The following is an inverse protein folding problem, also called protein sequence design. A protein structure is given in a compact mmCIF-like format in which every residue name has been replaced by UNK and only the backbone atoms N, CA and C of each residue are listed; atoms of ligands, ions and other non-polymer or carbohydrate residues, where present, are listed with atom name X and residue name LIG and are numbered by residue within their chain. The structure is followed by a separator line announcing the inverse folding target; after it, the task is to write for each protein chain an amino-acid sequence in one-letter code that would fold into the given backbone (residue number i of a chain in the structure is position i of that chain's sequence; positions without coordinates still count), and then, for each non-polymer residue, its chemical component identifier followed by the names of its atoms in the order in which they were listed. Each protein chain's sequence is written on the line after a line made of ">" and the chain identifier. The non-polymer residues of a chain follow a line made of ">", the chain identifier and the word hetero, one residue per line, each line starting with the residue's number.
data_IF_553175214710
#
_entry.id   IF_553175214710
#
_cell.length_a   1.000
_cell.length_b   1.000
_cell.length_c   1.000
_cell.angle_alpha   90.00
_cell.angle_beta   90.00
_cell.angle_gamma   90.00
#
_symmetry.space_group_name_H-M   'P 1'
#
loop_
_entity.id
_entity.type
_entity.pdbx_description
1 polymer ?
#
# COMPACT_ATOMS: atom_id res chain seq x y z
N UNK A 1 -33.62 2.70 1.39
CA UNK A 1 -32.37 2.76 1.92
C UNK A 1 -30.84 2.27 1.53
N UNK A 2 -31.63 0.80 1.77
CA UNK A 2 -30.02 -0.06 1.52
C UNK A 2 -29.69 -0.25 0.41
N UNK A 3 -30.79 -0.90 -0.29
CA UNK A 3 -30.38 -0.73 -1.83
C UNK A 3 -29.32 0.16 -2.64
N UNK A 4 -29.87 1.42 -2.13
CA UNK A 4 -28.87 2.91 -3.16
C UNK A 4 -27.53 2.87 -2.54
N UNK A 5 -27.27 2.40 -1.23
CA UNK A 5 -25.79 2.51 -1.10
C UNK A 5 -24.97 1.25 -1.51
N UNK A 6 -25.19 0.12 -2.21
CA UNK A 6 -25.35 -0.69 -3.15
C UNK A 6 -24.59 -0.37 -4.17
N UNK A 7 -25.58 0.68 -5.09
CA UNK A 7 -25.43 1.19 -6.58
C UNK A 7 -24.34 2.08 -6.66
N UNK A 8 -24.72 3.18 -5.15
CA UNK A 8 -23.35 3.84 -5.29
C UNK A 8 -21.77 3.54 -4.75
N UNK A 9 -21.65 2.57 -4.42
CA UNK A 9 -20.55 1.75 -4.00
C UNK A 9 -20.25 1.08 -5.49
N UNK A 10 -20.93 0.39 -6.07
CA UNK A 10 -20.99 0.20 -7.66
C UNK A 10 -20.54 0.78 -8.55
N UNK A 11 -21.10 2.07 -8.59
CA UNK A 11 -20.79 3.45 -9.31
C UNK A 11 -18.60 3.41 -9.24
N UNK A 12 -18.39 3.92 -7.87
CA UNK A 12 -17.37 4.17 -7.27
C UNK A 12 -16.34 3.71 -8.18
N UNK A 13 -16.74 2.16 -7.55
CA UNK A 13 -15.83 0.47 -7.59
C UNK A 13 -15.36 0.67 -9.32
N UNK A 14 -16.47 1.04 -10.15
CA UNK A 14 -16.18 0.70 -11.66
C UNK A 14 -15.43 2.15 -11.95
N UNK A 15 -15.43 3.69 -11.60
CA UNK A 15 -14.77 4.61 -12.15
C UNK A 15 -13.64 4.00 -11.73
N UNK A 16 -13.09 3.39 -10.44
CA UNK A 16 -11.39 3.34 -10.04
C UNK A 16 -10.92 2.49 -10.78
N UNK A 17 -11.78 1.33 -11.70
CA UNK A 17 -11.12 0.66 -12.50
C UNK A 17 -10.86 1.21 -13.77
N UNK A 18 -11.76 1.59 -14.08
CA UNK A 18 -11.45 2.29 -15.22
C UNK A 18 -9.90 3.29 -15.80
N UNK A 19 -8.83 2.93 -15.25
CA UNK A 19 -7.81 4.06 -15.68
C UNK A 19 -6.66 2.68 -15.67
N UNK A 20 -7.18 1.52 -15.47
CA UNK A 20 -5.92 0.26 -15.51
C UNK A 20 -6.13 -0.83 -16.01
N UNK A 21 -7.62 -1.71 -16.61
CA UNK A 21 -7.53 -2.66 -17.10
C UNK A 21 -8.95 -2.25 -18.60
N UNK A 22 -8.59 -1.79 -18.88
CA UNK A 22 -9.89 -1.30 -20.12
C UNK A 22 -10.19 -2.46 -20.89
N UNK A 23 -9.00 -3.40 -21.08
CA UNK A 23 -8.89 -4.71 -22.66
C UNK A 23 -10.00 -5.78 -22.27
N UNK A 24 -10.65 -5.88 -21.05
CA UNK A 24 -11.60 -6.75 -21.12
C UNK A 24 -13.11 -6.33 -20.33
N UNK A 25 -13.05 -5.23 -20.55
CA UNK A 25 -14.78 -4.85 -20.82
C UNK A 25 -15.90 -5.38 -21.69
N UNK A 26 -16.75 -6.38 -21.45
CA UNK A 26 -17.40 -7.52 -22.22
C UNK A 26 -18.21 -6.58 -23.07
N UNK A 27 -17.94 -6.87 -24.75
CA UNK A 27 -18.72 -5.68 -25.71
C UNK A 27 -20.14 -5.56 -25.14
N UNK A 28 -21.20 -6.26 -24.73
CA UNK A 28 -22.34 -6.30 -23.97
C UNK A 28 -22.61 -4.86 -23.41
N UNK A 29 -21.57 -4.57 -22.94
CA UNK A 29 -21.27 -3.44 -21.48
C UNK A 29 -21.24 -2.44 -22.57
N UNK A 30 -20.53 -2.40 -23.61
CA UNK A 30 -19.68 -1.23 -24.23
C UNK A 30 -21.22 -0.79 -25.15
N UNK A 31 -21.85 -2.13 -25.38
CA UNK A 31 -22.89 -1.81 -26.40
C UNK A 31 -23.99 -0.73 -25.84
N UNK A 32 -24.54 -1.81 -24.49
CA UNK A 32 -24.98 -1.05 -23.54
C UNK A 32 -24.74 0.27 -22.88
N UNK A 33 -23.92 0.82 -22.67
CA UNK A 33 -23.16 2.01 -22.57
C UNK A 33 -23.64 2.93 -23.63
N UNK A 34 -23.09 2.72 -24.97
CA UNK A 34 -23.38 3.31 -26.41
C UNK A 34 -25.37 3.57 -26.39
N UNK A 35 -25.61 2.77 -26.31
CA UNK A 35 -27.37 2.72 -26.35
C UNK A 35 -27.61 3.70 -25.61
N UNK A 36 -27.44 4.14 -24.65
CA UNK A 36 -27.61 4.83 -23.15
C UNK A 36 -27.24 5.97 -23.43
N UNK A 37 -26.14 6.10 -23.95
CA UNK A 37 -25.25 7.28 -24.57
C UNK A 37 -25.57 8.44 -25.90
N UNK A 38 -26.36 7.63 -26.46
CA UNK A 38 -27.49 8.48 -27.82
C UNK A 38 -28.19 8.60 -27.83
N UNK A 39 -29.05 8.39 -26.03
CA UNK A 39 -30.23 8.61 -25.72
C UNK A 39 -30.38 9.98 -24.58
N UNK A 40 -31.37 10.78 -25.68
CA UNK A 40 -31.13 12.63 -24.62
C UNK A 40 -31.13 11.82 -23.41
N UNK A 41 -32.21 11.51 -22.75
CA UNK A 41 -32.96 11.58 -21.29
C UNK A 41 -31.77 10.55 -20.64
N UNK A 42 -31.63 9.99 -20.95
CA UNK A 42 -29.76 9.36 -20.22
C UNK A 42 -28.50 9.59 -20.90
N UNK A 43 -28.19 10.34 -21.29
CA UNK A 43 -26.95 10.92 -22.02
C UNK A 43 -26.04 11.74 -20.69
N UNK A 44 -24.82 11.43 -20.25
CA UNK A 44 -24.01 11.53 -19.48
C UNK A 44 -23.15 12.79 -19.82
N UNK A 45 -23.24 13.78 -19.86
CA UNK A 45 -21.62 14.63 -19.81
C UNK A 45 -20.28 14.51 -19.28
N UNK A 46 -19.34 14.39 -20.11
CA UNK A 46 -17.72 14.27 -19.68
C UNK A 46 -18.03 14.92 -18.53
N UNK A 47 -18.16 15.64 -18.46
CA UNK A 47 -17.98 16.93 -16.46
C UNK A 47 -18.73 15.69 -15.67
N UNK A 48 -19.76 15.27 -15.91
CA UNK A 48 -20.25 14.14 -14.63
C UNK A 48 -19.11 13.12 -14.21
N UNK A 49 -18.76 12.54 -15.45
CA UNK A 49 -17.69 11.19 -14.87
C UNK A 49 -16.14 12.44 -14.49
N UNK A 50 -15.90 13.19 -14.76
CA UNK A 50 -14.82 14.02 -14.33
C UNK A 50 -15.04 14.18 -12.68
N UNK A 51 -16.41 15.02 -12.75
CA UNK A 51 -17.25 14.85 -11.41
C UNK A 51 -16.66 13.49 -10.38
N UNK A 52 -17.49 12.73 -10.90
CA UNK A 52 -17.54 11.38 -10.02
C UNK A 52 -15.66 10.78 -9.90
N UNK A 53 -14.68 10.90 -10.54
CA UNK A 53 -13.21 10.85 -10.49
C UNK A 53 -12.58 11.73 -9.59
N UNK A 54 -12.98 12.82 -8.86
CA UNK A 54 -12.92 13.82 -8.22
C UNK A 54 -13.68 14.13 -6.73
N UNK A 55 -14.43 12.70 -6.65
CA UNK A 55 -15.11 12.67 -5.69
C UNK A 55 -15.84 14.35 -5.30
N UNK A 56 -16.31 15.30 -6.39
CA UNK A 56 -17.15 16.34 -6.39
C UNK A 56 -18.66 15.93 -6.51
N UNK A 57 -19.43 16.78 -6.03
CA UNK A 57 -20.57 16.78 -6.23
C UNK A 57 -21.05 16.60 -7.48
N UNK A 58 -22.46 16.19 -7.99
CA UNK A 58 -22.43 16.07 -9.33
C UNK A 58 -24.39 15.69 -9.29
N UNK A 59 -24.79 15.79 -10.25
CA UNK A 59 -26.63 15.44 -10.48
C UNK A 59 -26.47 13.56 -10.38
N UNK A 60 -27.17 13.49 -9.07
CA UNK A 60 -27.04 12.20 -8.89
C UNK A 60 -28.29 11.39 -9.41
N UNK A 61 -29.53 12.72 -9.73
CA UNK A 61 -30.91 11.96 -10.71
C UNK A 61 -30.52 11.87 -11.44
N UNK A 62 -29.34 12.64 -12.84
CA UNK A 62 -29.00 11.90 -14.35
C UNK A 62 -28.49 10.64 -14.52
N UNK A 63 -27.22 10.36 -13.24
CA UNK A 63 -26.36 9.46 -13.35
C UNK A 63 -26.89 8.27 -12.82
N UNK A 64 -28.50 8.39 -11.77
CA UNK A 64 -29.35 7.07 -11.59
C UNK A 64 -30.58 7.05 -12.68
N UNK A 65 -30.44 7.80 -13.48
CA UNK A 65 -31.63 7.58 -14.67
C UNK A 65 -30.67 6.64 -15.79
N UNK A 66 -28.80 7.10 -15.89
CA UNK A 66 -28.01 6.22 -16.61
C UNK A 66 -28.04 4.72 -16.11
N UNK A 67 -27.99 4.61 -15.19
CA UNK A 67 -27.55 3.48 -14.32
C UNK A 67 -29.14 2.70 -14.36
N UNK A 68 -29.98 3.64 -14.64
CA UNK A 68 -31.10 2.16 -14.72
C UNK A 68 -31.08 1.74 -16.22
N UNK A 69 -31.11 2.58 -17.31
CA UNK A 69 -30.90 2.55 -18.24
C UNK A 69 -30.14 1.13 -18.44
N UNK A 70 -28.94 1.25 -18.35
CA UNK A 70 -27.35 0.05 -18.26
C UNK A 70 -28.31 -0.96 -18.08
N UNK A 71 -29.04 -0.98 -16.60
CA UNK A 71 -29.49 -2.35 -15.58
C UNK A 71 -30.97 -2.83 -16.94
N UNK A 72 -31.25 -2.19 -17.07
CA UNK A 72 -32.55 -2.69 -18.29
C UNK A 72 -31.76 -3.48 -19.36
N UNK A 73 -30.88 -2.90 -20.15
CA UNK A 73 -30.13 -3.40 -21.14
C UNK A 73 -29.32 -4.52 -20.80
N UNK A 74 -28.63 -4.85 -19.91
CA UNK A 74 -28.10 -5.26 -19.23
C UNK A 74 -28.82 -6.78 -18.79
N UNK A 75 -29.83 -6.78 -18.31
CA UNK A 75 -30.79 -6.99 -17.31
C UNK A 75 -31.48 -8.51 -18.15
N UNK A 76 -30.62 -9.24 -18.99
CA UNK A 76 -31.31 -10.59 -19.38
C UNK A 76 -30.34 -12.07 -18.02
N UNK A 77 -31.51 -12.47 -18.03
CA UNK A 77 -31.08 -13.61 -16.34
C UNK A 77 -29.97 -14.19 -16.92
N UNK A 78 -29.07 -14.64 -17.81
CA UNK A 78 -28.19 -15.61 -18.28
C UNK A 78 -26.78 -14.18 -17.56
N UNK A 79 -27.11 -12.92 -18.20
CA UNK A 79 -26.07 -12.00 -17.86
C UNK A 79 -25.63 -11.79 -16.53
N UNK A 80 -26.72 -11.59 -15.54
CA UNK A 80 -26.94 -11.15 -14.28
C UNK A 80 -26.02 -11.95 -13.49
N UNK A 81 -26.33 -13.51 -13.69
CA UNK A 81 -25.15 -14.41 -12.70
C UNK A 81 -23.36 -14.42 -13.37
N UNK A 82 -23.48 -14.08 -14.83
CA UNK A 82 -21.93 -13.93 -15.26
C UNK A 82 -21.80 -12.32 -14.54
N UNK A 83 -22.21 -11.53 -14.55
CA UNK A 83 -22.31 -10.27 -13.29
C UNK A 83 -21.92 -10.30 -12.29
N UNK A 84 -22.62 -10.70 -11.24
CA UNK A 84 -22.54 -11.44 -9.87
C UNK A 84 -20.97 -12.27 -10.00
N UNK A 85 -20.78 -13.01 -10.55
CA UNK A 85 -19.71 -14.24 -10.65
C UNK A 85 -18.37 -12.99 -10.73
N UNK A 86 -18.16 -11.93 -11.87
CA UNK A 86 -16.94 -11.42 -12.32
C UNK A 86 -16.89 -10.11 -11.27
N UNK A 87 -18.31 -9.69 -10.26
CA UNK A 87 -18.14 -8.44 -9.12
C UNK A 87 -17.55 -9.74 -7.82
N UNK A 88 -17.87 -10.33 -7.56
CA UNK A 88 -17.61 -11.46 -6.74
C UNK A 88 -16.31 -11.49 -6.70
N UNK A 89 -15.55 -12.51 -7.78
CA UNK A 89 -14.06 -11.90 -8.42
C UNK A 89 -13.23 -10.69 -8.58
N UNK A 90 -13.88 -9.63 -8.87
CA UNK A 90 -13.04 -7.90 -9.09
C UNK A 90 -13.23 -7.49 -7.58
N UNK A 91 -14.20 -7.85 -6.53
CA UNK A 91 -14.42 -7.15 -5.29
C UNK A 91 -12.98 -7.85 -4.64
N UNK A 92 -13.13 -9.45 -5.23
CA UNK A 92 -12.26 -10.41 -4.03
C UNK A 92 -10.60 -10.00 -4.93
N UNK A 93 -10.29 -9.08 -6.53
CA UNK A 93 -8.86 -8.58 -6.25
C UNK A 93 -8.75 -7.16 -6.26
N UNK A 94 -9.43 -6.33 -6.05
CA UNK A 94 -9.17 -5.14 -5.06
C UNK A 94 -8.97 -5.17 -4.19
N UNK A 95 -9.21 -6.59 -2.97
CA UNK A 95 -8.94 -6.99 -1.59
C UNK A 95 -7.08 -7.05 -1.82
N UNK A 96 -7.11 -7.15 -2.48
CA UNK A 96 -5.72 -7.97 -2.55
C UNK A 96 -4.28 -6.70 -3.09
N UNK A 97 -4.87 -5.90 -3.85
CA UNK A 97 -4.20 -4.97 -4.11
C UNK A 97 -3.98 -3.64 -3.50
N UNK A 98 -5.23 -3.27 -2.71
CA UNK A 98 -5.21 -2.01 -2.25
C UNK A 98 -5.55 -2.40 -0.90
N UNK A 99 -4.34 -3.15 -0.01
CA UNK A 99 -4.59 -3.30 1.39
C UNK A 99 -3.84 -2.38 1.60
N UNK A 100 -4.13 -1.05 3.01
CA UNK A 100 -3.90 -0.59 3.72
C UNK A 100 -2.53 -0.35 4.28
N UNK A 101 -2.16 0.12 4.27
CA UNK A 101 -0.56 0.30 4.73
C UNK A 101 -0.17 -0.67 6.29
N UNK A 102 0.50 -1.63 6.27
CA UNK A 102 0.10 -2.27 7.50
C UNK A 102 0.62 -1.14 8.77
N UNK A 103 -0.29 -0.90 10.14
CA UNK A 103 0.35 -0.50 11.14
C UNK A 103 1.79 -0.20 10.84
N UNK A 104 2.23 -1.21 10.84
CA UNK A 104 3.59 -0.78 10.80
C UNK A 104 4.45 0.31 10.43
N UNK A 105 3.98 0.49 9.04
CA UNK A 105 4.37 1.79 8.07
C UNK A 105 4.68 3.06 8.31
N UNK A 106 3.07 2.79 8.56
CA UNK A 106 2.60 3.98 8.99
C UNK A 106 3.15 4.74 10.26
N UNK A 107 3.84 3.73 11.60
CA UNK A 107 4.29 3.95 12.56
C UNK A 107 5.88 4.29 12.21
N UNK A 108 6.78 3.53 11.40
CA UNK A 108 8.22 3.96 10.81
C UNK A 108 7.88 4.75 10.22
N UNK A 109 7.33 5.57 9.18
CA UNK A 109 7.01 6.23 8.76
C UNK A 109 6.82 8.23 9.54
N UNK A 110 5.83 7.77 10.55
CA UNK A 110 6.27 8.57 11.81
C UNK A 110 7.31 9.13 12.16
N UNK A 111 7.84 7.84 12.87
CA UNK A 111 9.20 8.50 13.89
C UNK A 111 10.26 8.63 13.18
N UNK A 112 10.39 8.46 11.64
CA UNK A 112 11.18 8.91 10.94
C UNK A 112 11.33 11.00 10.98
N UNK A 113 10.01 11.09 10.70
CA UNK A 113 9.63 12.33 10.17
C UNK A 113 9.87 13.03 11.88
N UNK A 114 9.39 12.26 12.61
CA UNK A 114 10.06 12.84 13.65
C UNK A 114 11.62 13.09 14.22
N UNK A 115 12.38 11.78 13.91
CA UNK A 115 13.83 11.75 13.88
C UNK A 115 14.41 13.39 13.03
N UNK A 116 14.01 13.17 11.56
CA UNK A 116 14.30 14.12 10.77
C UNK A 116 14.13 15.52 10.99
N UNK A 117 13.00 16.05 12.02
CA UNK A 117 12.58 17.29 12.64
C UNK A 117 13.94 17.68 13.70
N UNK A 118 14.71 16.78 13.93
CA UNK A 118 15.87 17.53 14.54
C UNK A 118 17.16 17.48 14.24
N UNK A 119 17.76 19.18 14.16
CA UNK A 119 18.78 19.33 12.93
C UNK A 119 19.96 18.70 13.10
N UNK A 120 19.94 18.24 14.66
CA UNK A 120 21.22 17.60 14.95
C UNK A 120 21.40 16.36 14.24
N UNK A 121 20.30 15.65 13.96
CA UNK A 121 20.51 14.57 13.54
C UNK A 121 19.41 14.35 12.69
N UNK A 122 19.70 14.91 12.08
CA UNK A 122 18.89 15.33 10.85
C UNK A 122 20.00 14.67 9.26
N UNK A 123 19.09 14.00 8.20
CA UNK A 123 19.86 13.61 7.58
C UNK A 123 19.38 13.77 6.13
N UNK A 124 20.02 14.07 5.33
CA UNK A 124 19.77 14.48 3.62
C UNK A 124 19.26 13.04 2.89
N UNK A 125 18.57 13.33 1.80
CA UNK A 125 18.06 12.07 1.16
C UNK A 125 19.17 11.48 0.32
N UNK A 126 20.29 12.56 -0.19
CA UNK A 126 21.52 11.29 -0.52
C UNK A 126 22.19 10.38 0.46
N UNK A 127 22.25 10.49 1.65
CA UNK A 127 22.37 9.49 2.34
C UNK A 127 21.96 8.67 2.77
N UNK A 128 20.21 8.65 2.71
CA UNK A 128 19.07 7.51 2.63
C UNK A 128 19.93 6.46 1.53
N UNK A 129 20.44 7.28 -0.18
CA UNK A 129 20.39 6.34 -0.76
C UNK A 129 21.77 6.08 -0.80
N UNK A 130 22.62 6.35 -0.22
CA UNK A 130 24.19 5.56 -0.33
C UNK A 130 24.20 4.72 1.09
N UNK A 131 23.25 4.64 1.82
CA UNK A 131 23.06 3.39 2.86
C UNK A 131 22.18 2.29 2.40
N UNK A 132 21.48 2.62 0.65
CA UNK A 132 20.69 1.74 -0.05
C UNK A 132 21.82 0.98 -0.77
N UNK A 133 22.43 1.96 -1.35
CA UNK A 133 23.48 1.12 -2.68
C UNK A 133 24.94 0.53 -1.80
N UNK A 134 24.72 0.59 -0.61
CA UNK A 134 25.96 0.33 0.30
C UNK A 134 27.75 1.10 -0.29
N UNK A 135 27.00 2.77 -0.11
CA UNK A 135 28.08 3.58 -0.48
C UNK A 135 28.63 4.06 0.55
N UNK A 136 29.95 4.48 0.80
CA UNK A 136 30.46 5.32 2.25
C UNK A 136 28.98 6.34 2.47
N UNK A 137 28.88 6.82 4.05
CA UNK A 137 28.13 7.26 4.61
C UNK A 137 28.77 7.19 6.09
N UNK A 138 28.47 8.69 6.61
CA UNK A 138 29.01 9.35 7.91
C UNK A 138 28.15 8.35 8.72
N UNK A 139 28.69 7.48 9.69
CA UNK A 139 28.84 6.60 10.30
C UNK A 139 28.07 7.42 12.15
N UNK A 140 28.63 7.93 12.31
CA UNK A 140 28.24 9.06 13.75
C UNK A 140 27.00 9.73 13.04
N UNK A 141 26.46 10.01 11.97
CA UNK A 141 25.79 10.81 11.60
C UNK A 141 24.38 10.13 11.85
N UNK A 142 24.56 8.70 10.82
CA UNK A 142 23.38 7.90 10.83
C UNK A 142 23.02 7.12 12.04
N UNK A 143 24.51 6.73 12.46
CA UNK A 143 24.34 6.08 14.28
C UNK A 143 22.99 7.06 15.04
N UNK A 144 23.69 8.04 15.54
CA UNK A 144 22.35 8.98 16.04
C UNK A 144 21.23 9.39 15.77
N UNK A 145 20.70 9.13 14.08
CA UNK A 145 19.70 8.91 13.51
C UNK A 145 18.58 7.17 13.97
N UNK A 146 19.87 6.47 13.55
CA UNK A 146 19.16 5.29 14.06
C UNK A 146 18.57 5.20 15.79
N UNK A 147 19.54 5.58 16.30
CA UNK A 147 19.64 5.59 17.64
C UNK A 147 17.81 6.36 18.41
N UNK A 148 17.79 7.54 17.57
CA UNK A 148 16.39 8.09 17.77
C UNK A 148 15.35 7.22 16.91
N UNK A 149 15.49 6.38 15.66
CA UNK A 149 14.38 5.53 15.49
C UNK A 149 13.80 4.13 16.38
N UNK A 150 15.27 3.82 16.66
CA UNK A 150 15.11 2.53 17.39
C UNK A 150 14.41 2.68 18.96
N UNK A 151 14.99 3.88 19.35
CA UNK A 151 14.19 4.12 20.29
C UNK A 151 13.13 3.98 20.70
N UNK A 152 12.76 5.24 19.54
CA UNK A 152 10.88 5.54 19.68
C UNK A 152 10.16 4.28 18.74
N UNK A 153 11.00 3.33 18.00
CA UNK A 153 10.25 2.31 18.11
C UNK A 153 10.08 1.25 19.10
N UNK A 154 10.80 1.30 19.74
CA UNK A 154 10.88 0.59 21.51
C UNK A 154 11.78 -0.93 21.00
N UNK A 155 12.62 -0.83 19.94
CA UNK A 155 13.54 -2.20 19.68
C UNK A 155 14.65 -1.32 20.49
N UNK A 156 15.44 -0.55 21.40
CA UNK A 156 16.40 -0.30 21.85
C UNK A 156 15.92 0.85 23.08
N UNK A 157 16.83 0.76 23.89
CA UNK A 157 16.49 1.54 24.91
C UNK A 157 17.90 2.79 24.75
N UNK A 158 17.57 4.07 25.26
CA UNK A 158 18.62 5.38 25.49
C UNK A 158 20.05 4.67 26.10
N UNK A 159 20.17 4.05 26.68
CA UNK A 159 21.71 3.50 26.97
C UNK A 159 22.29 2.12 26.26
N UNK A 160 21.46 2.05 24.73
CA UNK A 160 21.81 1.10 23.96
C UNK A 160 21.26 -0.19 24.28
N UNK A 161 20.54 -0.70 25.19
CA UNK A 161 20.36 -1.99 25.37
C UNK A 161 19.06 -2.42 24.47
N UNK A 162 18.99 -3.94 23.94
CA UNK A 162 17.86 -3.85 23.16
C UNK A 162 17.18 -4.59 23.91
N UNK A 163 15.79 -4.42 23.53
CA UNK A 163 14.50 -4.62 23.44
C UNK A 163 13.96 -6.29 23.13
N UNK A 164 14.96 -7.41 23.25
CA UNK A 164 14.75 -8.40 22.36
C UNK A 164 13.31 -9.15 21.80
N UNK A 165 12.44 -9.01 22.96
CA UNK A 165 11.00 -9.41 22.42
C UNK A 165 9.93 -7.90 21.10
N UNK A 166 10.48 -7.01 21.62
CA UNK A 166 10.25 -5.77 20.48
C UNK A 166 11.07 -6.04 19.19
N UNK A 167 12.30 -6.52 19.05
CA UNK A 167 13.09 -7.09 17.91
C UNK A 167 11.93 -8.32 17.35
N UNK A 168 12.17 -9.23 18.17
CA UNK A 168 11.28 -10.56 17.40
C UNK A 168 9.96 -10.27 17.04
N UNK A 169 9.43 -9.54 17.64
CA UNK A 169 7.86 -9.07 16.79
C UNK A 169 7.98 -8.30 15.58
N UNK A 170 8.54 -7.69 14.79
CA UNK A 170 9.17 -7.10 14.18
C UNK A 170 10.00 -7.63 13.09
N UNK A 171 11.01 -9.06 13.39
CA UNK A 171 10.95 -10.43 12.47
C UNK A 171 9.48 -10.87 12.04
N UNK A 172 9.19 -11.17 13.25
CA UNK A 172 8.20 -12.38 12.81
C UNK A 172 6.69 -11.30 12.13
N UNK A 173 6.77 -10.59 11.86
CA UNK A 173 5.71 -9.89 11.08
C UNK A 173 6.17 -10.33 9.14
N UNK A 174 7.29 -10.81 8.97
CA UNK A 174 7.43 -11.24 7.39
C UNK A 174 8.08 -12.80 7.76
N UNK A 175 8.00 -13.49 8.87
CA UNK A 175 8.45 -14.52 8.78
C UNK A 175 7.42 -16.10 9.53
N UNK A 176 7.17 -16.28 8.98
CA UNK A 176 5.87 -17.25 10.05
C UNK A 176 6.30 -18.78 10.31
N UNK A 177 8.16 -18.24 10.06
CA UNK A 177 8.26 -20.16 10.96
C UNK A 177 9.18 -19.49 12.28
N UNK A 178 8.68 -19.96 13.52
CA UNK A 178 8.84 -19.13 14.94
C UNK A 178 10.29 -19.66 15.53
N UNK A 179 11.22 -20.53 14.58
CA UNK A 179 12.43 -21.13 14.86
C UNK A 179 13.60 -20.17 14.13
N UNK A 180 13.01 -19.88 12.69
CA UNK A 180 13.44 -18.56 12.00
C UNK A 180 13.68 -17.49 12.61
N UNK A 181 12.34 -17.26 12.78
CA UNK A 181 12.65 -15.60 14.01
C UNK A 181 13.13 -15.42 15.22
N UNK A 182 13.30 -16.69 15.79
CA UNK A 182 14.01 -16.72 16.83
C UNK A 182 15.90 -16.94 16.63
N UNK A 183 15.97 -17.29 15.78
CA UNK A 183 17.04 -17.37 15.01
C UNK A 183 18.01 -15.91 14.57
N UNK A 184 17.03 -15.46 14.33
CA UNK A 184 17.46 -14.01 13.03
C UNK A 184 17.36 -13.12 15.01
N UNK A 185 16.58 -13.06 15.48
CA UNK A 185 16.12 -12.40 16.93
C UNK A 185 17.63 -12.56 17.01
N UNK A 186 18.04 -13.69 17.75
CA UNK A 186 19.63 -13.95 18.00
C UNK A 186 20.92 -13.44 17.39
N UNK A 187 20.66 -13.51 16.06
CA UNK A 187 21.76 -12.83 15.21
C UNK A 187 21.36 -11.53 15.48
N UNK A 188 20.42 -10.51 15.53
CA UNK A 188 20.28 -8.94 15.80
C UNK A 188 20.32 -8.91 16.71
N UNK A 189 20.30 -8.50 17.55
CA UNK A 189 20.57 -8.61 19.15
C UNK A 189 21.89 -8.02 19.65
N UNK A 190 22.63 -8.27 18.86
CA UNK A 190 23.94 -7.97 19.10
C UNK A 190 24.42 -6.63 19.42
N UNK A 191 25.43 -6.41 20.25
CA UNK A 191 25.70 -4.74 21.28
C UNK A 191 26.89 -4.41 20.62
N UNK A 192 27.03 -3.42 19.94
CA UNK A 192 27.63 -2.32 19.79
C UNK A 192 28.30 -1.88 20.69
N UNK A 193 29.77 -1.00 20.34
CA UNK A 193 30.48 -0.26 21.41
C UNK A 193 29.78 0.80 22.30
N UNK A 194 28.72 1.69 21.42
CA UNK A 194 28.33 2.68 22.10
C UNK A 194 26.28 2.60 21.31
N UNK A 195 25.88 3.19 21.93
CA UNK A 195 24.08 3.16 21.60
C UNK A 195 24.28 3.22 19.94
N UNK A 196 24.67 4.35 19.15
CA UNK A 196 24.66 4.38 18.07
C UNK A 196 25.00 3.15 17.25
N UNK A 197 26.10 2.55 17.49
CA UNK A 197 26.33 1.36 16.80
C UNK A 197 25.61 0.45 17.35
N UNK A 198 24.85 -0.53 18.26
CA UNK A 198 24.17 -0.75 18.72
C UNK A 198 22.77 -0.37 17.72
N UNK A 199 22.23 0.50 17.69
CA UNK A 199 21.07 1.08 17.18
C UNK A 199 21.18 0.98 15.02
N UNK A 200 22.58 0.85 14.90
CA UNK A 200 23.07 1.23 13.14
C UNK A 200 23.24 -0.41 13.27
N UNK A 201 24.08 -1.66 13.93
CA UNK A 201 23.95 -3.02 13.79
C UNK A 201 22.65 -3.48 13.83
N UNK A 202 21.61 -3.62 15.25
CA UNK A 202 20.70 -3.58 14.96
C UNK A 202 19.87 -3.44 13.51
N UNK A 203 19.66 -2.27 12.99
CA UNK A 203 18.38 -1.83 11.83
C UNK A 203 19.11 -2.36 10.52
N UNK A 204 20.61 -2.82 10.06
CA UNK A 204 21.16 -3.49 9.21
C UNK A 204 20.67 -4.75 9.46
N UNK A 205 21.00 -5.32 10.33
CA UNK A 205 20.59 -7.00 10.86
C UNK A 205 19.02 -7.04 10.66
N UNK A 206 18.08 -6.01 11.07
CA UNK A 206 16.72 -6.35 11.02
C UNK A 206 16.30 -6.58 9.25
N UNK A 207 16.46 -5.17 8.53
CA UNK A 207 16.76 -4.95 7.30
C UNK A 207 16.95 -6.15 6.21
N UNK A 208 18.46 -7.06 6.82
CA UNK A 208 18.61 -7.71 5.81
C UNK A 208 17.94 -9.14 5.86
N UNK A 209 17.05 -9.28 7.12
CA UNK A 209 16.66 -10.36 7.34
C UNK A 209 14.63 -10.47 7.51
N UNK A 210 14.68 -8.93 7.06
CA UNK A 210 13.30 -9.29 6.75
C UNK A 210 12.76 -8.88 5.35
N UNK A 211 11.65 -9.17 4.71
CA UNK A 211 11.69 -8.52 3.41
C UNK A 211 10.83 -7.16 3.35
N UNK A 212 12.02 -6.12 3.34
CA UNK A 212 11.04 -5.05 2.50
C UNK A 212 10.74 -5.67 1.22
N UNK A 213 9.39 -5.87 0.92
CA UNK A 213 9.13 -5.41 -0.55
C UNK A 213 9.90 -4.23 -1.32
N UNK A 214 11.20 -4.81 -2.08
CA UNK A 214 11.81 -3.47 -2.43
C UNK A 214 11.33 -4.37 -3.98
N UNK A 215 10.30 -2.98 -4.25
CA UNK A 215 9.87 -2.87 -5.44
C UNK A 215 10.53 -2.32 -6.64
N UNK A 216 12.27 -2.47 -6.45
CA UNK A 216 12.53 -2.14 -7.35
C UNK A 216 13.41 -3.97 -7.42
N UNK A 217 13.21 -4.50 -8.52
CA UNK A 217 13.50 -5.94 -9.16
C UNK A 217 14.65 -5.77 -8.89
N UNK A 218 15.33 -7.22 -8.13
CA UNK A 218 16.89 -7.49 -7.85
C UNK A 218 16.57 -8.73 -9.51
N UNK A 219 16.67 -8.23 -11.08
CA UNK A 219 17.53 -9.31 -11.32
C UNK A 219 18.44 -9.96 -10.91
N UNK A 220 18.35 -11.39 -10.88
CA UNK A 220 19.18 -12.27 -9.82
C UNK A 220 20.51 -12.05 -11.44
N UNK A 221 21.54 -12.10 -10.91
CA UNK A 221 23.20 -12.44 -11.77
C UNK A 221 23.44 -13.78 -11.22
N UNK A 222 22.90 -14.89 -11.44
CA UNK A 222 23.44 -16.18 -11.77
C UNK A 222 24.83 -16.07 -12.23
N UNK A 223 26.08 -16.21 -11.46
CA UNK A 223 27.50 -15.83 -12.07
C UNK A 223 27.84 -17.75 -11.98
N UNK A 224 28.09 -18.34 -13.11
CA UNK A 224 28.86 -19.58 -12.73
C UNK A 224 30.02 -19.76 -12.70
#
# INVERSE_FOLDING_TARGET
>A
MKTFAFIACFAVSCILVADAAFEDVPQSVKQAHDDCQSNPATHLDESVFKAMRKGESFDRHLAGVHMLCMNKKIGNPTTMKAFAFILCVSVSCILVAGAPPDDGAQKVKQVHDECQANPAIHLEDSVFKAIHKGEPFNRTLVGAHMLCMTTKLGTQNQDGTINREAVRRIIARDNTDDAKVDEITDKCVEQGATPEETALKLSQCIRKNTRRRDHTGEHHHHSH
#
